data_IF_473189480177
#
_entry.id   IF_473189480177
#
_cell.length_a   1.000
_cell.length_b   1.000
_cell.length_c   1.000
_cell.angle_alpha   90.00
_cell.angle_beta   90.00
_cell.angle_gamma   90.00
#
_symmetry.space_group_name_H-M   'P 1'
#
loop_
_entity.id
_entity.type
_entity.pdbx_description
1 polymer ?
#
# COMPACT_ATOMS: atom_id res chain seq x y z
N UNK A 1 6.39 9.71 -17.90
CA UNK A 1 7.89 10.12 -16.96
C UNK A 1 7.47 8.36 -16.63
N UNK A 2 8.32 7.30 -15.85
CA UNK A 2 8.20 6.41 -15.24
C UNK A 2 9.49 6.37 -14.26
N UNK A 3 8.63 6.45 -12.77
CA UNK A 3 9.28 6.44 -11.61
C UNK A 3 10.22 4.88 -10.97
N UNK A 4 11.08 4.67 -10.81
CA UNK A 4 11.47 2.99 -10.36
C UNK A 4 12.15 3.44 -8.52
N UNK A 5 11.54 2.57 -8.19
CA UNK A 5 11.09 2.76 -6.13
C UNK A 5 11.43 1.50 -6.00
N UNK A 6 12.31 1.60 -4.53
CA UNK A 6 13.09 0.54 -3.86
C UNK A 6 11.30 -0.89 -3.51
N UNK A 7 9.84 -0.30 -3.66
CA UNK A 7 9.03 -1.21 -3.88
C UNK A 7 8.42 -0.91 -1.79
N UNK A 8 8.88 0.16 -1.27
CA UNK A 8 8.54 0.58 0.19
C UNK A 8 7.54 1.76 0.15
N UNK A 9 6.16 1.85 1.18
CA UNK A 9 5.51 2.61 1.08
C UNK A 9 6.16 3.84 1.59
N UNK A 10 7.13 3.92 2.06
CA UNK A 10 8.05 5.84 1.90
C UNK A 10 8.50 5.66 1.03
N UNK A 11 8.84 4.56 -0.03
CA UNK A 11 9.79 4.97 -1.70
C UNK A 11 8.62 5.88 -2.46
N UNK A 12 7.39 4.65 -2.31
CA UNK A 12 6.21 5.15 -2.83
C UNK A 12 5.84 6.90 -3.14
N UNK A 13 5.83 6.96 -1.26
CA UNK A 13 5.34 8.45 -1.07
C UNK A 13 6.30 9.28 -1.60
N UNK A 14 7.63 8.99 -1.82
CA UNK A 14 8.73 9.91 -2.50
C UNK A 14 8.92 10.21 -3.91
N UNK A 15 7.77 9.21 -4.85
CA UNK A 15 7.30 9.27 -5.83
C UNK A 15 6.81 10.56 -5.92
N UNK A 16 5.28 10.70 -5.34
CA UNK A 16 4.35 11.44 -5.18
C UNK A 16 5.20 12.83 -4.99
N UNK A 17 6.06 13.19 -3.80
CA UNK A 17 6.69 14.28 -3.60
C UNK A 17 7.73 14.62 -4.97
N UNK A 18 8.51 13.49 -5.23
CA UNK A 18 9.36 14.25 -6.74
C UNK A 18 8.37 14.72 -7.80
N UNK A 19 6.98 14.26 -7.78
CA UNK A 19 6.65 14.03 -8.96
C UNK A 19 5.93 15.82 -8.50
N UNK A 20 5.53 15.97 -7.63
CA UNK A 20 5.21 17.75 -7.52
C UNK A 20 6.35 18.86 -7.20
N UNK A 21 7.40 17.86 -6.77
CA UNK A 21 8.67 18.81 -6.91
C UNK A 21 8.87 18.95 -8.33
N UNK A 22 9.39 18.38 -9.32
CA UNK A 22 9.34 18.48 -10.64
C UNK A 22 8.48 18.71 -11.25
N UNK A 23 7.22 19.10 -11.38
CA UNK A 23 5.99 19.19 -12.09
C UNK A 23 5.98 18.47 -12.65
N UNK A 24 5.93 16.96 -12.86
CA UNK A 24 5.99 15.66 -13.97
C UNK A 24 4.36 15.05 -13.41
N UNK A 25 4.22 14.51 -14.34
CA UNK A 25 3.31 13.97 -14.80
C UNK A 25 3.85 12.05 -14.75
N UNK A 26 3.15 11.31 -13.81
CA UNK A 26 3.38 10.07 -14.19
C UNK A 26 2.69 8.84 -14.81
N UNK A 27 3.11 8.10 -15.44
CA UNK A 27 2.56 7.07 -16.79
C UNK A 27 2.71 6.10 -15.73
N UNK A 28 4.02 5.21 -15.06
CA UNK A 28 4.01 4.45 -14.45
C UNK A 28 5.15 4.87 -13.46
N UNK A 29 4.28 3.68 -12.29
CA UNK A 29 5.33 3.79 -10.88
C UNK A 29 5.69 2.20 -11.06
N UNK A 30 6.66 1.49 -10.96
CA UNK A 30 7.66 0.61 -11.05
C UNK A 30 8.69 0.22 -9.91
N UNK A 31 8.37 -0.96 -9.32
CA UNK A 31 9.90 -1.99 -8.26
C UNK A 31 10.60 -1.60 -9.10
N UNK A 32 11.57 -1.52 -8.59
CA UNK A 32 13.41 -1.71 -9.08
C UNK A 32 13.54 -3.04 -9.98
N UNK A 33 12.68 -4.04 -8.57
CA UNK A 33 13.16 -5.69 -9.12
C UNK A 33 11.93 -6.19 -10.81
N UNK A 34 10.93 -5.39 -10.63
CA UNK A 34 10.08 -5.45 -11.38
C UNK A 34 9.88 -4.32 -12.56
N UNK A 35 11.18 -3.76 -13.22
CA UNK A 35 11.49 -3.11 -13.93
C UNK A 35 12.00 -3.49 -14.93
N UNK A 36 10.97 -3.15 -16.29
CA UNK A 36 11.68 -3.58 -17.54
C UNK A 36 12.17 -2.41 -18.13
N UNK A 37 13.41 -2.46 -18.94
CA UNK A 37 13.90 -1.15 -19.54
C UNK A 37 13.14 -0.89 -20.61
N UNK A 38 12.50 0.55 -20.86
CA UNK A 38 11.62 0.57 -21.99
C UNK A 38 12.16 2.44 -22.99
N UNK A 39 11.36 2.53 -23.82
CA UNK A 39 12.30 3.47 -24.49
C UNK A 39 11.50 4.99 -23.93
N UNK A 40 11.20 4.71 -22.86
CA UNK A 40 9.84 6.15 -22.03
C UNK A 40 11.11 6.41 -20.96
N UNK A 41 11.20 7.59 -20.96
CA UNK A 41 12.05 8.27 -19.82
C UNK A 41 11.66 7.95 -18.42
N UNK A 42 12.76 7.17 -17.65
CA UNK A 42 12.66 6.35 -16.39
C UNK A 42 13.34 7.12 -15.36
N UNK A 43 13.71 7.23 -14.29
CA UNK A 43 13.86 8.02 -13.07
C UNK A 43 13.63 7.16 -11.86
N UNK A 44 14.80 6.79 -11.28
CA UNK A 44 15.15 6.19 -10.23
C UNK A 44 15.04 7.14 -8.50
N UNK A 45 13.89 7.01 -7.96
CA UNK A 45 13.64 7.35 -6.41
C UNK A 45 14.31 7.06 -5.34
N UNK A 46 14.90 7.73 -4.54
CA UNK A 46 15.61 7.18 -3.54
C UNK A 46 14.41 7.53 -2.62
N UNK A 47 14.06 6.86 -1.49
CA UNK A 47 13.33 6.53 -0.35
C UNK A 47 14.53 7.67 0.95
N UNK A 48 13.56 8.53 1.42
CA UNK A 48 13.70 9.83 2.04
C UNK A 48 12.53 9.90 3.27
N UNK A 49 12.75 9.57 4.26
CA UNK A 49 11.89 9.65 5.20
C UNK A 49 11.29 10.91 5.61
N UNK A 50 11.79 12.13 5.46
CA UNK A 50 11.24 13.51 5.68
C UNK A 50 10.20 13.59 4.24
N UNK A 51 10.49 13.63 3.33
CA UNK A 51 9.88 13.49 2.08
C UNK A 51 9.00 12.40 2.33
N UNK A 52 8.59 11.56 2.31
CA UNK A 52 7.76 10.70 3.13
C UNK A 52 6.81 11.49 4.12
N UNK A 53 7.23 11.38 5.18
CA UNK A 53 6.47 11.89 6.01
C UNK A 53 6.17 13.23 5.86
N UNK A 54 5.93 14.11 4.89
CA UNK A 54 5.65 15.42 4.63
C UNK A 54 4.65 15.43 3.63
N UNK A 55 4.56 14.44 2.71
CA UNK A 55 3.27 13.75 1.95
C UNK A 55 2.56 13.47 2.73
N UNK A 56 2.56 12.17 3.55
CA UNK A 56 1.56 12.07 4.46
C UNK A 56 0.85 12.73 4.88
N UNK A 57 1.71 13.10 5.86
CA UNK A 57 1.37 14.37 6.85
C UNK A 57 0.03 15.68 5.96
N UNK A 58 0.45 16.03 4.69
CA UNK A 58 -0.43 16.76 3.84
C UNK A 58 -1.61 15.45 3.34
N UNK A 59 -1.59 14.71 3.42
CA UNK A 59 -2.74 13.86 3.14
C UNK A 59 -3.63 13.51 4.19
N UNK A 60 -2.82 13.39 5.17
CA UNK A 60 -3.78 12.68 6.56
C UNK A 60 -4.26 14.64 6.95
N UNK A 61 -3.83 15.90 6.54
CA UNK A 61 -4.73 17.00 6.91
C UNK A 61 -6.04 16.90 5.78
N UNK A 62 -5.74 16.66 4.89
CA UNK A 62 -6.54 16.81 3.72
C UNK A 62 -7.89 15.79 4.53
N UNK A 63 -7.53 14.78 4.15
CA UNK A 63 -8.51 13.52 4.20
C UNK A 63 -7.67 12.19 5.17
N UNK A 64 -7.93 12.02 6.61
CA UNK A 64 -7.87 11.16 7.35
C UNK A 64 -8.13 9.84 6.63
N UNK A 65 -9.14 9.76 6.00
CA UNK A 65 -9.54 8.75 5.09
C UNK A 65 -8.98 7.91 4.19
N UNK A 66 -8.47 9.22 3.42
CA UNK A 66 -7.68 9.14 1.82
C UNK A 66 -6.25 8.19 2.64
N UNK A 67 -5.63 8.59 3.66
CA UNK A 67 -4.43 7.81 4.24
C UNK A 67 -4.83 6.75 4.58
N UNK A 68 -5.16 6.15 5.24
CA UNK A 68 -6.16 4.76 5.74
C UNK A 68 -6.33 3.88 4.28
N UNK A 69 -7.15 4.65 3.77
CA UNK A 69 -7.14 3.61 2.01
C UNK A 69 -5.82 3.51 1.32
N UNK A 70 -4.81 5.12 1.37
CA UNK A 70 -3.68 4.39 0.86
C UNK A 70 -2.83 3.61 1.30
N UNK A 71 -2.60 3.49 2.86
CA UNK A 71 -2.01 2.56 3.60
C UNK A 71 -2.41 0.96 3.08
N UNK A 72 -4.00 1.12 2.68
CA UNK A 72 -4.49 -0.48 2.43
C UNK A 72 -4.29 -0.75 1.36
N UNK A 73 -4.80 0.23 0.41
CA UNK A 73 -4.65 0.12 -1.13
C UNK A 73 -2.99 -1.04 -1.53
N UNK A 74 -2.20 -0.10 -0.94
CA UNK A 74 -0.96 -0.31 -1.06
C UNK A 74 -0.21 -1.82 -0.56
N UNK A 75 -0.88 -2.20 0.38
CA UNK A 75 -0.91 -3.59 0.38
C UNK A 75 -2.04 -4.90 -0.72
N UNK A 76 -2.41 -4.03 -1.54
CA UNK A 76 -3.28 -4.76 -2.49
C UNK A 76 -2.58 -5.83 -3.28
N UNK A 77 -2.96 -6.54 -4.12
CA UNK A 77 -2.48 -6.98 -5.40
C UNK A 77 -3.21 -6.47 -6.19
N UNK A 78 -3.60 -5.48 -6.00
CA UNK A 78 -4.26 -4.87 -7.62
C UNK A 78 -3.40 -4.34 -8.68
N UNK A 79 -3.36 -4.66 -9.60
CA UNK A 79 -2.41 -4.53 -10.95
C UNK A 79 -2.11 -2.69 -11.12
N UNK A 80 -0.97 -1.60 -11.47
CA UNK A 80 -0.96 -0.72 -11.55
C UNK A 80 -0.99 0.12 -10.28
N UNK A 81 -1.39 -0.48 -8.66
CA UNK A 81 -2.01 0.14 -7.73
C UNK A 81 -1.23 1.46 -7.85
N UNK A 82 -0.22 1.96 -7.91
CA UNK A 82 0.75 2.57 -7.70
C UNK A 82 0.28 3.49 -8.53
N UNK A 83 -0.15 3.36 -9.69
CA UNK A 83 -0.60 4.33 -11.00
C UNK A 83 -1.60 5.13 -10.09
N UNK A 84 -2.78 3.96 -9.43
CA UNK A 84 -3.97 4.51 -8.88
C UNK A 84 -4.19 4.94 -7.59
N UNK A 85 -2.74 4.86 -6.75
CA UNK A 85 -2.55 5.75 -5.13
C UNK A 85 -2.36 6.89 -5.98
N UNK A 86 -1.50 6.75 -6.55
CA UNK A 86 -0.93 8.17 -7.25
C UNK A 86 -1.63 9.57 -7.80
N UNK A 87 -2.73 8.88 -8.74
CA UNK A 87 -4.01 9.67 -9.19
C UNK A 87 -4.74 10.38 -8.12
N UNK A 88 -5.26 9.33 -7.14
CA UNK A 88 -5.72 9.42 -5.98
C UNK A 88 -5.59 10.23 -5.70
N UNK A 89 -4.57 10.63 -4.87
CA UNK A 89 -3.54 11.74 -4.01
C UNK A 89 -3.62 13.08 -4.77
N UNK A 90 -3.05 12.64 -6.20
CA UNK A 90 -3.03 13.99 -7.00
C UNK A 90 -4.81 14.97 -7.44
N UNK A 91 -5.76 13.56 -7.62
CA UNK A 91 -7.37 14.42 -7.40
C UNK A 91 -7.49 14.77 -5.78
N UNK A 92 -7.35 14.19 -4.77
CA UNK A 92 -7.46 14.91 -3.47
C UNK A 92 -6.44 16.03 -3.27
N UNK A 93 -5.82 16.43 -3.67
CA UNK A 93 -4.72 17.32 -3.24
C UNK A 93 -4.90 18.81 -4.47
N UNK A 94 -5.94 18.70 -5.57
CA UNK A 94 -6.56 19.39 -6.49
C UNK A 94 -7.85 19.72 -6.30
N UNK A 95 -8.64 18.46 -5.90
CA UNK A 95 -10.14 18.70 -6.08
C UNK A 95 -10.69 18.44 -4.69
N UNK A 96 -10.02 18.44 -3.50
CA UNK A 96 -10.41 17.78 -1.99
C UNK A 96 -10.97 16.75 -2.10
N UNK A 97 -11.07 16.34 -0.65
CA UNK A 97 -12.13 15.20 -0.15
C UNK A 97 -13.65 15.03 -0.71
N UNK A 98 -13.84 16.06 -1.65
CA UNK A 98 -15.60 16.00 -2.27
C UNK A 98 -15.75 14.47 -3.02
N UNK A 99 -14.74 14.39 -3.84
CA UNK A 99 -14.51 13.11 -4.99
C UNK A 99 -14.91 12.08 -3.95
N UNK A 100 -14.31 11.74 -3.11
CA UNK A 100 -14.55 10.35 -2.39
C UNK A 100 -16.33 10.31 -2.22
N UNK A 101 -16.89 11.24 -2.91
CA UNK A 101 -18.30 10.81 -2.00
C UNK A 101 -18.76 9.99 -3.83
N UNK A 102 -18.20 10.14 -5.08
CA UNK A 102 -18.45 9.44 -6.14
C UNK A 102 -17.94 7.97 -6.46
N UNK A 103 -18.34 6.82 -5.38
CA UNK A 103 -17.97 5.76 -5.93
C UNK A 103 -17.91 4.89 -7.15
N UNK A 104 -18.19 5.41 -8.46
CA UNK A 104 -18.00 5.41 -9.86
C UNK A 104 -17.19 6.16 -10.51
N UNK A 105 -16.23 6.63 -9.28
CA UNK A 105 -15.04 7.68 -9.90
C UNK A 105 -13.75 6.35 -10.45
N UNK A 106 -13.62 6.51 -11.59
CA UNK A 106 -12.51 5.70 -12.03
C UNK A 106 -11.22 5.13 -11.45
N UNK A 107 -10.91 6.32 -10.52
CA UNK A 107 -9.77 6.51 -10.02
C UNK A 107 -9.87 5.49 -8.33
N UNK A 108 -10.88 5.96 -7.60
CA UNK A 108 -11.73 5.41 -6.78
C UNK A 108 -11.88 4.10 -6.52
N UNK A 109 -12.49 3.88 -7.63
CA UNK A 109 -13.66 2.62 -7.55
C UNK A 109 -12.41 1.09 -7.46
N UNK A 110 -11.45 1.19 -8.79
CA UNK A 110 -10.69 -0.06 -8.48
C UNK A 110 -10.21 -0.13 -7.10
N UNK A 111 -9.65 1.21 -6.27
CA UNK A 111 -8.59 1.23 -5.05
C UNK A 111 -9.93 0.93 -4.35
N UNK A 112 -10.74 0.75 -3.66
CA UNK A 112 -12.02 0.85 -3.26
C UNK A 112 -12.30 -0.91 -3.09
N UNK A 113 -12.68 -1.47 -4.34
CA UNK A 113 -12.73 -2.96 -4.61
C UNK A 113 -11.54 -3.65 -4.38
N UNK A 114 -10.52 -3.08 -4.27
CA UNK A 114 -8.99 -4.35 -3.91
C UNK A 114 -9.12 -4.07 -2.45
N UNK A 115 -9.21 -3.05 -2.18
CA UNK A 115 -9.41 -2.75 -0.47
C UNK A 115 -10.57 -3.41 0.29
N UNK A 116 -11.63 -3.41 -0.25
CA UNK A 116 -12.80 -4.65 0.10
C UNK A 116 -12.22 -6.33 0.21
N UNK A 117 -11.64 -6.49 -1.04
CA UNK A 117 -10.98 -7.96 -0.91
C UNK A 117 -9.74 -7.96 0.28
N UNK A 118 -9.31 -7.37 0.09
CA UNK A 118 -7.66 -6.96 1.08
C UNK A 118 -8.49 -7.71 2.49
N UNK A 119 -9.81 -6.80 3.14
CA UNK A 119 -10.32 -6.76 4.51
C UNK A 119 -11.25 -8.20 4.56
N UNK A 120 -11.47 -8.15 3.52
CA UNK A 120 -12.49 -9.77 3.23
C UNK A 120 -11.02 -10.76 3.37
N UNK A 121 -10.13 -11.07 2.99
CA UNK A 121 -9.34 -11.74 2.95
C UNK A 121 -8.33 -11.98 4.79
N UNK A 122 -8.14 -10.53 5.00
CA UNK A 122 -8.38 -10.43 6.37
C UNK A 122 -8.98 -11.30 7.55
N UNK A 123 -10.63 -10.86 7.39
CA UNK A 123 -11.32 -11.51 8.25
C UNK A 123 -11.21 -13.23 8.33
N UNK A 124 -11.46 -13.62 7.01
CA UNK A 124 -11.04 -14.97 7.15
C UNK A 124 -9.93 -15.44 7.74
N UNK A 125 -8.65 -15.08 7.37
CA UNK A 125 -7.59 -15.14 7.80
C UNK A 125 -7.45 -15.04 9.54
N UNK A 126 -8.19 -14.09 9.98
CA UNK A 126 -8.50 -14.17 11.83
C UNK A 126 -8.93 -15.48 11.96
N UNK A 127 -9.93 -16.06 11.46
CA UNK A 127 -11.02 -17.24 12.07
C UNK A 127 -10.22 -18.25 11.47
N UNK A 128 -9.42 -18.61 10.20
CA UNK A 128 -8.86 -19.79 9.86
C UNK A 128 -7.53 -20.12 10.04
N UNK A 129 -6.32 -19.44 10.32
CA UNK A 129 -5.33 -19.44 10.65
C UNK A 129 -5.03 -20.29 11.67
N UNK A 130 -4.07 -21.22 11.64
CA UNK A 130 -3.75 -22.90 12.54
C UNK A 130 -2.25 -22.12 12.69
N UNK A 131 -2.18 -22.15 13.99
CA UNK A 131 -0.52 -22.32 14.36
C UNK A 131 -0.58 -23.81 15.36
N UNK A 132 0.75 -23.82 14.48
CA UNK A 132 1.78 -24.98 15.24
C UNK A 132 2.82 -24.75 15.93
N UNK A 133 2.81 -25.53 17.17
CA UNK A 133 4.38 -25.32 18.40
C UNK A 133 5.02 -26.30 18.10
N UNK A 134 6.33 -25.39 18.03
CA UNK A 134 7.51 -25.82 17.57
C UNK A 134 8.86 -25.58 18.46
N UNK A 135 8.84 -26.42 19.46
CA UNK A 135 10.06 -25.81 20.21
C UNK A 135 9.34 -24.46 21.23
N UNK A 136 8.87 -24.62 21.35
CA UNK A 136 8.51 -23.19 22.34
C UNK A 136 7.46 -22.27 21.24
N UNK A 137 7.56 -22.15 20.43
CA UNK A 137 7.35 -21.16 19.09
C UNK A 137 6.09 -21.46 18.48
N UNK A 138 4.90 -20.00 18.43
CA UNK A 138 4.30 -20.77 17.69
C UNK A 138 4.10 -20.51 15.60
N UNK A 139 4.58 -21.35 15.13
CA UNK A 139 4.58 -20.93 13.49
C UNK A 139 3.63 -21.35 12.98
N UNK A 140 2.80 -20.05 11.69
CA UNK A 140 1.79 -20.82 11.19
C UNK A 140 2.46 -20.10 9.57
N UNK A 141 2.23 -20.83 8.22
CA UNK A 141 2.40 -20.42 6.62
C UNK A 141 1.18 -20.36 5.89
N UNK A 142 1.08 -19.29 5.62
CA UNK A 142 -0.32 -18.55 4.70
C UNK A 142 0.18 -18.38 3.06
N UNK A 143 -0.70 -18.41 2.65
CA UNK A 143 -0.76 -17.98 0.63
C UNK A 143 -1.59 -17.42 0.29
N UNK A 144 -2.04 -15.65 1.25
CA UNK A 144 -2.83 -14.94 0.88
C UNK A 144 -2.34 -14.44 -0.42
N UNK A 145 -3.83 -14.05 -1.21
CA UNK A 145 -3.30 -13.04 -2.21
C UNK A 145 -2.60 -11.64 -2.25
N UNK A 146 -3.06 -10.76 -0.77
CA UNK A 146 -2.90 -9.61 -0.77
C UNK A 146 -1.96 -9.73 0.55
N UNK A 147 -0.58 -8.25 0.92
CA UNK A 147 -0.41 -8.46 1.71
C UNK A 147 -1.05 -8.00 3.24
N UNK A 148 -1.35 -9.48 3.45
CA UNK A 148 -2.22 -8.95 4.88
C UNK A 148 -1.55 -9.24 6.07
N UNK A 149 -0.23 -9.46 6.60
CA UNK A 149 0.37 -9.98 7.32
C UNK A 149 0.56 -8.32 8.34
N UNK A 150 0.77 -7.48 7.55
CA UNK A 150 0.77 -5.30 8.62
C UNK A 150 -0.95 -5.68 8.99
N UNK A 151 -1.52 -6.19 8.96
CA UNK A 151 -3.10 -5.96 9.26
C UNK A 151 -3.80 -7.19 10.20
N UNK A 152 -2.64 -8.02 10.16
CA UNK A 152 -3.37 -9.45 11.21
C UNK A 152 -2.35 -9.13 12.54
N UNK A 153 -1.30 -8.61 12.40
CA UNK A 153 -0.03 -8.69 13.38
C UNK A 153 -0.47 -8.30 14.72
N UNK A 154 -1.54 -7.44 14.85
CA UNK A 154 -2.25 -6.76 16.22
C UNK A 154 -3.32 -8.02 16.42
N UNK A 155 -3.95 -8.36 15.54
CA UNK A 155 -4.88 -9.47 16.24
C UNK A 155 -4.22 -10.93 16.60
N UNK A 156 -2.90 -11.21 16.79
CA UNK A 156 -2.58 -12.17 16.84
C UNK A 156 -1.35 -12.36 17.88
N UNK A 157 -0.62 -10.98 18.08
CA UNK A 157 0.03 -10.58 19.47
C UNK A 157 -0.87 -9.96 20.37
N UNK A 158 -2.30 -9.58 20.25
CA UNK A 158 -3.48 -10.02 21.56
C UNK A 158 -3.61 -11.09 21.72
N UNK A 159 -3.61 -12.28 20.86
CA UNK A 159 -4.23 -13.55 20.78
C UNK A 159 -3.16 -14.34 22.13
N UNK A 160 -1.58 -14.36 21.65
CA UNK A 160 -1.11 -14.58 21.56
C UNK A 160 -0.02 -14.60 23.10
N UNK A 161 -0.02 -13.54 23.51
CA UNK A 161 1.19 -12.89 23.70
C UNK A 161 2.34 -12.99 23.76
N UNK A 162 2.57 -11.41 23.13
CA UNK A 162 3.86 -10.91 22.59
C UNK A 162 4.98 -11.85 22.70
N UNK A 163 5.86 -12.55 21.97
CA UNK A 163 6.80 -13.02 22.28
C UNK A 163 7.04 -14.50 21.54
N UNK A 164 6.07 -15.58 21.19
CA UNK A 164 5.94 -16.94 20.84
C UNK A 164 5.46 -16.94 19.38
N UNK A 165 4.81 -16.38 18.71
CA UNK A 165 3.97 -16.52 17.47
C UNK A 165 4.92 -15.82 16.21
N UNK A 166 5.48 -16.68 15.49
CA UNK A 166 5.91 -16.27 13.87
C UNK A 166 4.62 -16.34 13.14
N UNK A 167 4.74 -15.49 11.88
CA UNK A 167 3.92 -16.10 10.73
C UNK A 167 4.73 -15.70 9.52
N UNK A 168 4.21 -16.41 8.81
CA UNK A 168 5.24 -16.10 7.19
C UNK A 168 4.21 -16.21 6.31
N UNK A 169 4.31 -15.18 5.59
CA UNK A 169 3.46 -14.86 4.22
C UNK A 169 3.96 -15.13 3.06
N UNK A 170 3.71 -15.88 1.97
CA UNK A 170 3.89 -15.85 0.54
C UNK A 170 3.22 -15.63 -0.09
N UNK A 171 3.55 -14.69 -0.93
CA UNK A 171 2.40 -13.83 -1.94
C UNK A 171 3.32 -13.60 -3.20
#
# INVERSE_FOLDING_TARGET
>A
MIYIYDGSFNGFLCCIFDSYANKEVLTAICRDEDFVPTLFASRAIQTDRDHANRVLRKIVKCSPYTAELLQKGFLTCLPDKELYLYHLVVKLLKEGPGFLRNFSDETLYPVLKAVRHLQGEVHLLKGFIRFSELGGVLGSEIEPKNRVLPLLRSHFCARYQIGRASCRERV
#
